data_IF_345645712676
#
_entry.id   IF_345645712676
#
_cell.length_a   1.000
_cell.length_b   1.000
_cell.length_c   1.000
_cell.angle_alpha   90.00
_cell.angle_beta   90.00
_cell.angle_gamma   90.00
#
_symmetry.space_group_name_H-M   'P 1'
#
loop_
_entity.id
_entity.type
_entity.pdbx_description
1 polymer ?
#
# COMPACT_ATOMS: atom_id res chain seq x y z
N UNK A 1 50.03 20.66 35.35
CA UNK A 1 51.15 21.04 36.15
C UNK A 1 52.04 19.88 35.33
N UNK A 2 53.18 20.51 34.61
CA UNK A 2 54.82 20.82 34.85
C UNK A 2 55.25 19.32 35.27
N UNK A 3 55.90 18.49 34.24
CA UNK A 3 57.12 19.51 33.81
C UNK A 3 57.96 17.96 32.63
N UNK A 4 58.42 18.30 31.96
CA UNK A 4 59.51 17.38 31.05
C UNK A 4 60.83 17.74 31.70
N UNK A 5 62.10 16.65 31.32
CA UNK A 5 62.76 16.63 30.46
C UNK A 5 63.18 15.48 30.06
N UNK A 6 63.93 15.55 28.41
CA UNK A 6 64.79 14.84 27.68
C UNK A 6 66.40 15.75 27.89
N UNK A 7 67.71 15.03 27.52
CA UNK A 7 68.32 14.17 26.53
C UNK A 7 68.43 12.95 26.89
N UNK A 8 69.50 12.68 25.87
CA UNK A 8 70.51 13.06 25.12
C UNK A 8 70.99 11.82 23.54
N UNK A 9 70.78 12.34 22.35
CA UNK A 9 71.68 11.17 21.58
C UNK A 9 73.48 11.56 21.37
N UNK A 10 73.81 10.37 20.88
CA UNK A 10 74.18 11.11 19.28
C UNK A 10 74.45 9.09 18.54
N UNK A 11 74.20 9.76 17.60
CA UNK A 11 74.35 9.32 15.95
C UNK A 11 75.86 9.29 16.22
N UNK A 12 76.62 8.65 14.91
CA UNK A 12 75.99 8.13 13.13
C UNK A 12 76.78 6.86 12.84
N UNK A 13 76.26 6.59 11.34
CA UNK A 13 76.89 5.86 10.16
C UNK A 13 75.80 5.74 9.66
N UNK A 14 75.06 6.10 8.69
CA UNK A 14 75.26 6.68 7.08
C UNK A 14 75.23 5.78 6.22
N UNK A 15 74.34 5.22 5.20
CA UNK A 15 74.92 5.07 3.91
C UNK A 15 73.22 4.85 3.15
N UNK A 16 73.23 6.10 2.48
CA UNK A 16 71.94 6.10 1.47
C UNK A 16 72.15 5.05 0.16
N UNK A 17 70.41 4.58 -0.43
CA UNK A 17 70.87 5.31 -1.96
C UNK A 17 69.17 4.89 -2.48
N UNK A 18 68.99 5.56 -2.93
CA UNK A 18 67.24 5.86 -3.41
C UNK A 18 67.23 4.94 -4.34
N UNK A 19 65.61 4.75 -3.97
CA UNK A 19 64.69 4.69 -5.44
C UNK A 19 63.17 4.84 -5.33
N UNK A 20 62.87 5.48 -6.70
CA UNK A 20 61.72 6.67 -6.83
C UNK A 20 61.04 6.25 -6.58
N UNK A 21 60.00 7.21 -6.30
CA UNK A 21 58.56 7.31 -6.56
C UNK A 21 58.19 7.18 -7.33
N UNK A 22 56.98 6.07 -7.67
CA UNK A 22 55.71 5.70 -8.16
C UNK A 22 54.81 5.29 -7.65
N UNK A 23 53.59 6.18 -7.45
CA UNK A 23 52.43 5.90 -6.60
C UNK A 23 51.67 5.50 -7.66
N UNK A 24 51.49 4.25 -7.59
CA UNK A 24 50.13 3.45 -8.35
C UNK A 24 48.93 4.04 -7.47
N UNK A 25 48.10 4.96 -7.47
CA UNK A 25 46.41 5.01 -6.90
C UNK A 25 45.89 3.85 -7.59
N UNK A 26 45.80 2.58 -7.39
CA UNK A 26 44.67 1.96 -8.40
C UNK A 26 42.96 2.58 -7.73
N UNK A 27 42.50 3.03 -8.51
CA UNK A 27 40.92 3.52 -8.37
C UNK A 27 40.09 2.40 -8.54
N UNK A 28 39.86 1.71 -6.95
CA UNK A 28 38.80 0.89 -6.97
C UNK A 28 37.67 1.63 -7.31
N UNK A 29 37.06 1.49 -8.80
CA UNK A 29 35.56 1.68 -8.80
C UNK A 29 35.39 0.77 -8.27
N UNK A 30 34.25 1.38 -7.08
CA UNK A 30 33.02 0.77 -6.68
C UNK A 30 31.88 0.73 -7.55
N UNK A 31 31.63 -0.46 -8.36
CA UNK A 31 30.40 -0.45 -8.90
C UNK A 31 29.41 -0.86 -8.01
N UNK A 32 28.58 0.32 -7.46
CA UNK A 32 27.21 0.57 -6.51
C UNK A 32 26.67 -0.49 -7.53
N UNK A 33 26.14 -1.53 -7.56
CA UNK A 33 25.01 -2.38 -8.30
C UNK A 33 24.31 -1.98 -7.63
N UNK A 34 23.45 -1.09 -8.22
CA UNK A 34 21.59 -0.52 -8.03
C UNK A 34 21.06 -1.62 -7.68
N UNK A 35 21.08 -1.90 -6.66
CA UNK A 35 19.93 -2.73 -6.36
C UNK A 35 18.15 -2.22 -6.90
N UNK A 36 17.77 -3.74 -7.48
CA UNK A 36 16.78 -3.73 -8.20
C UNK A 36 15.73 -3.24 -7.45
N UNK A 37 15.04 -1.85 -7.95
CA UNK A 37 13.82 -0.66 -7.29
C UNK A 37 13.28 -1.44 -7.04
N UNK A 38 12.88 -1.65 -5.46
CA UNK A 38 11.72 -2.62 -4.84
C UNK A 38 10.39 -3.14 -6.12
N UNK A 39 10.12 -4.15 -5.87
CA UNK A 39 8.68 -4.36 -6.81
C UNK A 39 7.33 -3.23 -6.19
N UNK A 40 6.37 -2.97 -6.97
CA UNK A 40 6.17 -2.03 -6.97
C UNK A 40 4.92 -2.17 -7.91
N UNK A 41 3.56 -1.45 -7.85
CA UNK A 41 2.92 -1.51 -8.77
C UNK A 41 3.24 -0.06 -10.18
N UNK A 42 2.70 -0.42 -10.88
CA UNK A 42 2.70 1.02 -11.60
C UNK A 42 1.77 1.64 -11.99
N UNK A 43 1.62 2.89 -11.67
CA UNK A 43 0.63 4.15 -12.24
C UNK A 43 0.77 4.82 -13.40
N UNK A 44 0.28 4.52 -14.14
CA UNK A 44 0.18 5.37 -15.70
C UNK A 44 -0.67 6.55 -16.05
N UNK A 45 -0.17 7.99 -15.96
CA UNK A 45 -1.00 9.15 -16.64
C UNK A 45 -1.89 8.33 -18.04
N UNK A 46 -2.77 8.48 -18.20
CA UNK A 46 -3.67 8.02 -19.18
C UNK A 46 -4.13 9.78 -19.64
N UNK A 47 -4.99 10.16 -18.83
CA UNK A 47 -5.61 11.60 -18.97
C UNK A 47 -5.11 12.56 -18.31
N UNK A 48 -5.78 14.17 -18.44
CA UNK A 48 -5.50 15.01 -17.22
C UNK A 48 -6.80 15.62 -17.22
N UNK A 49 -8.13 16.19 -16.74
CA UNK A 49 -9.09 17.12 -16.99
C UNK A 49 -9.48 17.92 -16.19
N UNK A 50 -9.73 19.14 -16.49
CA UNK A 50 -10.19 19.95 -15.01
C UNK A 50 -11.12 19.38 -14.04
N UNK A 51 -10.29 20.02 -12.71
CA UNK A 51 -11.73 19.58 -11.42
C UNK A 51 -13.19 19.76 -11.06
N UNK A 52 -13.20 20.86 -11.99
CA UNK A 52 -14.35 21.84 -12.07
C UNK A 52 -14.81 22.31 -13.63
N UNK A 53 -16.21 21.82 -14.36
CA UNK A 53 -16.29 22.58 -15.79
C UNK A 53 -15.96 23.65 -15.40
N UNK A 54 -15.42 24.44 -16.79
CA UNK A 54 -14.97 25.63 -17.14
C UNK A 54 -14.20 26.23 -16.17
N UNK A 55 -13.41 25.39 -15.25
CA UNK A 55 -12.32 25.74 -14.82
C UNK A 55 -10.96 25.94 -15.26
N UNK A 56 -10.55 27.21 -15.65
CA UNK A 56 -8.83 27.42 -16.09
C UNK A 56 -7.71 27.19 -15.82
N UNK A 57 -7.85 25.72 -15.62
CA UNK A 57 -6.44 25.25 -14.84
C UNK A 57 -5.43 24.43 -15.74
N UNK A 58 -4.09 24.88 -15.95
CA UNK A 58 -2.93 24.56 -16.99
C UNK A 58 -2.89 23.34 -16.88
N UNK A 59 -2.89 22.50 -17.82
CA UNK A 59 -2.53 20.86 -18.11
C UNK A 59 -1.25 20.67 -16.95
N UNK A 60 -1.16 19.24 -16.79
CA UNK A 60 0.54 19.05 -15.67
C UNK A 60 1.45 19.16 -17.11
N UNK A 61 2.61 19.36 -16.48
CA UNK A 61 4.05 19.17 -17.50
C UNK A 61 4.39 17.95 -17.91
N UNK A 62 3.84 17.14 -17.46
CA UNK A 62 3.75 15.31 -18.08
C UNK A 62 2.67 14.76 -19.11
N UNK A 63 3.00 14.37 -20.11
CA UNK A 63 2.45 13.50 -21.38
C UNK A 63 2.15 12.48 -20.10
N UNK A 64 0.63 12.18 -21.50
CA UNK A 64 0.21 10.50 -21.15
C UNK A 64 1.39 9.48 -21.86
N UNK A 65 1.14 8.61 -20.72
CA UNK A 65 2.12 7.59 -20.28
C UNK A 65 3.33 7.89 -19.72
N UNK A 66 3.60 9.70 -18.62
CA UNK A 66 4.13 9.08 -17.68
C UNK A 66 3.96 8.25 -16.51
N UNK A 67 4.85 7.79 -16.19
CA UNK A 67 4.57 6.39 -15.26
C UNK A 67 5.69 6.64 -13.78
N UNK A 68 4.64 6.70 -12.50
CA UNK A 68 5.15 6.46 -10.96
C UNK A 68 4.74 5.17 -11.03
N UNK A 69 6.09 4.75 -10.00
CA UNK A 69 5.91 3.46 -8.80
C UNK A 69 5.50 3.21 -7.67
N UNK A 70 4.14 2.29 -7.51
CA UNK A 70 3.70 2.53 -6.06
C UNK A 70 3.92 1.40 -5.02
N UNK A 71 4.94 1.46 -4.38
CA UNK A 71 5.43 0.19 -3.07
C UNK A 71 4.95 0.81 -1.74
N UNK A 72 5.82 -0.11 -1.13
CA UNK A 72 5.38 -0.18 0.43
C UNK A 72 5.85 1.46 1.06
N UNK A 73 6.89 1.82 0.14
CA UNK A 73 7.40 3.08 0.57
C UNK A 73 6.89 4.36 0.04
N UNK A 74 5.78 4.33 -0.92
CA UNK A 74 4.62 4.98 -1.39
C UNK A 74 5.05 5.38 -2.35
N UNK A 75 4.55 6.59 -3.27
CA UNK A 75 4.93 6.98 -4.80
C UNK A 75 6.64 7.67 -5.40
N UNK A 76 7.00 6.91 -6.35
CA UNK A 76 8.16 7.31 -6.65
C UNK A 76 7.85 7.61 -8.01
N UNK A 77 8.51 8.59 -8.33
CA UNK A 77 8.86 9.25 -9.83
C UNK A 77 8.55 10.56 -10.26
N UNK A 78 7.84 11.47 -10.63
CA UNK A 78 8.20 12.86 -11.01
C UNK A 78 7.41 13.76 -9.87
N UNK A 79 8.18 14.67 -9.62
CA UNK A 79 7.68 15.54 -8.65
C UNK A 79 6.52 16.40 -9.43
N UNK A 80 5.31 17.09 -8.82
CA UNK A 80 5.38 16.82 -6.98
C UNK A 80 5.08 15.65 -6.30
N UNK A 81 4.17 14.40 -7.54
CA UNK A 81 3.15 13.47 -6.90
C UNK A 81 4.54 12.72 -6.45
N UNK A 82 6.04 12.58 -6.26
CA UNK A 82 6.81 11.77 -5.49
C UNK A 82 6.56 12.04 -3.90
N UNK A 83 5.98 11.09 -3.03
CA UNK A 83 5.55 10.64 -1.73
C UNK A 83 6.40 9.73 -1.08
N UNK A 84 7.54 9.94 -0.62
CA UNK A 84 8.66 8.88 -0.10
C UNK A 84 8.35 9.15 1.45
N UNK A 85 8.73 7.48 2.05
CA UNK A 85 8.56 7.05 3.19
C UNK A 85 7.02 7.36 3.62
N UNK A 86 5.66 7.29 2.91
CA UNK A 86 4.96 7.13 3.13
C UNK A 86 3.84 6.61 3.83
N UNK A 87 2.98 7.24 5.21
CA UNK A 87 1.87 6.03 5.46
C UNK A 87 0.97 6.09 4.57
N UNK A 88 0.51 4.60 4.37
CA UNK A 88 -0.44 4.31 3.27
C UNK A 88 -1.69 4.18 4.38
N UNK A 89 -2.80 4.67 3.94
CA UNK A 89 -3.83 4.35 4.58
C UNK A 89 -5.29 4.37 3.15
N UNK A 90 -6.04 3.06 3.72
CA UNK A 90 -7.19 3.19 2.97
C UNK A 90 -8.61 3.28 3.66
N UNK A 91 -9.16 3.90 3.16
CA UNK A 91 -10.20 5.04 3.36
C UNK A 91 -11.35 5.11 2.49
N UNK A 92 -12.86 5.45 3.13
CA UNK A 92 -13.72 5.25 2.36
C UNK A 92 -14.21 6.93 2.57
N UNK A 93 -14.04 7.84 2.03
CA UNK A 93 -14.27 8.80 1.32
C UNK A 93 -14.95 9.31 1.22
N UNK A 94 -16.70 10.35 1.62
CA UNK A 94 -17.88 10.72 0.89
C UNK A 94 -17.55 11.84 -0.26
N UNK A 95 -18.12 12.35 -1.12
CA UNK A 95 -18.17 12.73 -2.17
C UNK A 95 -17.40 14.43 -2.27
N UNK A 96 -17.74 14.51 -0.92
CA UNK A 96 -17.01 16.30 -0.13
C UNK A 96 -15.64 16.27 0.20
N UNK A 97 -15.33 14.79 0.56
CA UNK A 97 -13.98 14.55 0.77
C UNK A 97 -13.11 14.78 -0.21
N UNK A 98 -13.48 14.08 -1.47
CA UNK A 98 -12.97 13.90 -2.56
C UNK A 98 -11.69 15.25 -2.65
N UNK A 99 -10.52 14.46 -3.37
CA UNK A 99 -9.43 15.60 -4.03
C UNK A 99 -9.10 16.86 -3.22
N UNK A 100 -9.16 16.13 -1.70
CA UNK A 100 -8.63 17.28 -0.61
C UNK A 100 -9.19 18.11 -0.26
N UNK A 101 -10.81 17.95 -0.83
CA UNK A 101 -12.06 18.78 -0.20
C UNK A 101 -12.28 19.77 -1.27
N UNK A 102 -12.12 19.53 -2.35
CA UNK A 102 -12.42 20.27 -3.49
C UNK A 102 -13.61 20.91 -3.49
N UNK A 103 -14.58 19.67 -3.04
CA UNK A 103 -16.06 20.00 -2.93
C UNK A 103 -17.02 20.15 -1.77
N UNK A 104 -15.94 20.41 -0.84
CA UNK A 104 -16.54 20.48 1.07
C UNK A 104 -17.58 21.44 0.71
N UNK A 105 -17.60 22.45 0.16
CA UNK A 105 -18.73 23.06 0.10
C UNK A 105 -19.98 23.18 -0.74
N UNK A 106 -19.73 22.28 -1.11
CA UNK A 106 -21.02 21.75 -1.72
C UNK A 106 -21.90 20.96 -1.35
N UNK A 107 -23.41 20.54 -1.34
CA UNK A 107 -24.32 19.63 -0.89
C UNK A 107 -24.03 18.92 -1.21
N UNK A 108 -24.60 17.36 -0.52
CA UNK A 108 -24.01 16.17 -0.69
C UNK A 108 -24.20 15.82 -2.41
N UNK A 109 -25.37 15.86 -2.64
CA UNK A 109 -26.01 15.55 -4.02
C UNK A 109 -25.42 16.48 -5.12
N UNK A 110 -24.79 17.93 -4.82
CA UNK A 110 -24.10 18.39 -5.85
C UNK A 110 -22.56 17.65 -6.03
N UNK A 111 -21.98 17.45 -4.88
CA UNK A 111 -20.77 16.77 -4.61
C UNK A 111 -20.69 15.54 -4.81
N UNK A 112 -22.08 14.55 -4.97
CA UNK A 112 -22.01 12.71 -5.43
C UNK A 112 -21.81 13.24 -7.55
N UNK A 113 -22.86 14.42 -7.63
CA UNK A 113 -22.75 14.55 -8.95
C UNK A 113 -21.52 14.95 -10.02
N UNK A 114 -20.95 15.77 -9.24
CA UNK A 114 -19.53 16.00 -9.63
C UNK A 114 -18.57 15.04 -9.45
N UNK A 115 -18.56 14.06 -8.73
CA UNK A 115 -17.86 12.79 -8.13
C UNK A 115 -17.84 11.55 -9.55
N UNK A 116 -19.70 11.88 -10.25
CA UNK A 116 -19.93 10.68 -10.87
C UNK A 116 -19.16 11.25 -12.25
N UNK A 117 -19.61 12.57 -12.35
CA UNK A 117 -19.00 13.09 -14.00
C UNK A 117 -17.29 12.91 -14.36
N UNK A 118 -16.84 12.53 -12.78
CA UNK A 118 -15.35 12.18 -12.98
C UNK A 118 -15.20 10.23 -13.09
N UNK A 119 -16.00 9.65 -13.11
CA UNK A 119 -16.09 8.02 -13.07
C UNK A 119 -16.13 7.81 -11.49
N UNK A 120 -16.29 8.48 -10.46
CA UNK A 120 -16.58 7.64 -9.57
C UNK A 120 -18.34 7.72 -8.71
N UNK A 121 -18.33 6.54 -8.27
CA UNK A 121 -20.21 6.37 -8.27
C UNK A 121 -20.06 5.72 -6.52
N UNK A 122 -21.44 6.08 -6.12
CA UNK A 122 -21.73 5.28 -4.83
C UNK A 122 -21.74 6.52 -3.94
N UNK A 123 -21.79 6.12 -2.53
CA UNK A 123 -22.00 6.76 -1.59
C UNK A 123 -20.48 7.56 -0.97
N UNK A 124 -19.68 6.13 -0.75
CA UNK A 124 -18.35 6.50 -0.81
C UNK A 124 -17.43 5.98 -1.39
N UNK A 125 -15.98 6.34 -1.77
CA UNK A 125 -15.19 5.99 -2.58
C UNK A 125 -13.67 5.41 -1.72
N UNK A 126 -13.40 4.66 -2.02
CA UNK A 126 -11.83 4.32 -1.47
C UNK A 126 -11.07 4.41 -2.19
N UNK A 127 -10.30 5.37 -1.19
CA UNK A 127 -9.18 5.88 -1.69
C UNK A 127 -8.18 5.25 -0.76
N UNK A 128 -7.13 5.26 -1.45
CA UNK A 128 -6.05 4.94 -0.67
C UNK A 128 -4.95 6.57 -0.84
N UNK A 129 -4.59 7.27 0.48
CA UNK A 129 -4.11 8.21 1.31
C UNK A 129 -2.57 7.90 1.49
N UNK A 130 -1.63 8.37 0.67
CA UNK A 130 -0.67 8.69 0.75
C UNK A 130 0.18 10.04 1.98
N UNK A 131 0.14 9.70 2.65
CA UNK A 131 1.19 10.90 3.75
C UNK A 131 2.56 11.19 4.10
N UNK A 132 3.30 11.54 3.02
CA UNK A 132 4.31 11.60 3.36
C UNK A 132 5.06 13.60 4.44
N UNK A 133 6.38 13.13 3.89
CA UNK A 133 6.49 14.80 4.70
C UNK A 133 6.45 15.95 3.81
N UNK A 134 6.58 15.76 2.59
CA UNK A 134 6.39 17.04 1.98
C UNK A 134 4.64 17.15 1.31
N UNK A 135 3.68 16.28 1.66
CA UNK A 135 2.41 16.61 1.25
C UNK A 135 1.57 15.55 1.81
N UNK A 136 0.12 14.99 1.64
CA UNK A 136 -0.66 13.80 1.47
C UNK A 136 -1.15 14.28 0.15
N UNK A 137 -1.14 12.59 -0.24
CA UNK A 137 -2.19 12.64 -1.90
C UNK A 137 -3.09 11.23 -1.47
N UNK A 138 -3.90 12.00 -2.39
CA UNK A 138 -5.26 11.02 -2.62
C UNK A 138 -5.01 9.89 -3.84
N UNK A 139 -4.82 8.51 -3.95
CA UNK A 139 -5.78 8.06 -4.78
C UNK A 139 -7.16 7.26 -4.80
N UNK A 140 -7.82 8.03 -5.32
CA UNK A 140 -9.09 7.42 -5.57
C UNK A 140 -9.75 6.47 -6.32
N UNK A 141 -10.22 5.40 -5.85
CA UNK A 141 -10.43 4.22 -6.87
C UNK A 141 -11.91 4.06 -7.15
N UNK A 142 -11.26 4.38 -9.13
CA UNK A 142 -12.97 4.25 -9.86
C UNK A 142 -13.24 3.07 -10.41
N UNK A 143 -12.26 2.38 -10.79
CA UNK A 143 -11.97 0.91 -11.06
C UNK A 143 -11.00 0.01 -10.63
N UNK A 144 -10.67 -1.18 -11.08
CA UNK A 144 -10.22 -1.77 -10.46
C UNK A 144 -8.41 -1.76 -10.90
N UNK A 145 -8.51 -1.31 -12.31
CA UNK A 145 -7.17 -0.85 -12.71
C UNK A 145 -7.12 1.01 -13.11
N UNK A 146 -7.76 1.30 -12.44
CA UNK A 146 -8.03 3.10 -12.42
C UNK A 146 -7.93 3.75 -11.56
N UNK A 147 -7.29 4.49 -11.40
CA UNK A 147 -7.04 5.24 -9.80
C UNK A 147 -6.95 6.93 -10.57
N UNK A 148 -7.61 7.72 -9.70
CA UNK A 148 -7.91 9.21 -10.08
C UNK A 148 -6.92 9.85 -8.62
N UNK A 149 -6.47 11.15 -9.17
CA UNK A 149 -5.88 12.00 -8.03
C UNK A 149 -6.16 13.41 -8.66
N UNK A 150 -5.90 14.35 -7.35
CA UNK A 150 -6.05 15.87 -7.92
C UNK A 150 -4.73 16.30 -7.81
N UNK A 151 -4.20 17.29 -8.84
CA UNK A 151 -3.17 18.29 -8.62
C UNK A 151 -3.38 19.42 -9.39
N UNK A 152 -3.44 20.29 -8.39
CA UNK A 152 -3.60 22.32 -9.21
C UNK A 152 -4.49 22.54 -9.93
N UNK A 153 -5.82 21.79 -9.03
CA UNK A 153 -7.06 21.90 -10.08
C UNK A 153 -7.69 21.11 -11.04
N UNK A 154 -6.57 19.70 -11.47
CA UNK A 154 -7.30 18.43 -12.30
C UNK A 154 -7.09 17.71 -11.68
N UNK A 155 -8.14 17.16 -12.33
CA UNK A 155 -8.10 15.38 -12.18
C UNK A 155 -7.19 14.21 -12.93
N UNK A 156 -6.15 13.88 -12.66
CA UNK A 156 -5.15 12.98 -13.43
C UNK A 156 -6.22 11.33 -13.23
N UNK A 157 -6.02 11.48 -14.48
CA UNK A 157 -6.54 9.67 -14.32
C UNK A 157 -4.93 8.75 -14.60
N UNK A 158 -5.14 7.85 -14.02
CA UNK A 158 -4.20 7.13 -13.97
C UNK A 158 -4.35 5.46 -13.94
N UNK A 159 -3.88 5.12 -14.89
CA UNK A 159 -3.88 3.60 -15.47
C UNK A 159 -3.12 2.69 -14.15
N UNK A 160 -3.80 1.45 -13.00
CA UNK A 160 -3.30 1.13 -12.06
C UNK A 160 -2.58 -0.54 -12.72
N UNK A 161 -1.50 -0.92 -12.27
CA UNK A 161 -1.42 -2.15 -12.55
C UNK A 161 -0.23 -2.83 -11.23
N UNK A 162 -0.53 -3.50 -10.73
CA UNK A 162 0.28 -4.38 -9.27
C UNK A 162 1.37 -5.51 -10.63
N UNK A 163 2.86 -5.31 -9.27
CA UNK A 163 3.15 -5.94 -10.16
C UNK A 163 3.88 -7.27 -9.27
N UNK A 164 3.74 -8.20 -10.04
CA UNK A 164 3.94 -10.06 -9.12
C UNK A 164 4.87 -9.80 -8.17
N UNK A 165 6.17 -9.18 -8.33
CA UNK A 165 6.95 -9.20 -6.94
C UNK A 165 6.13 -8.56 -6.29
N UNK A 166 5.34 -7.51 -6.22
CA UNK A 166 5.13 -6.48 -4.92
C UNK A 166 4.16 -7.40 -3.92
N UNK A 167 5.05 -7.33 -2.26
CA UNK A 167 4.31 -8.59 -1.89
C UNK A 167 3.27 -7.70 -0.61
N UNK A 168 3.00 -6.35 -1.27
CA UNK A 168 2.01 -5.01 -0.69
C UNK A 168 0.92 -5.40 -1.24
N UNK A 169 0.89 -5.79 -2.75
CA UNK A 169 -0.28 -5.50 -3.69
C UNK A 169 -1.20 -6.27 -3.37
N UNK A 170 -0.95 -8.07 -3.01
CA UNK A 170 -2.46 -8.67 -2.31
C UNK A 170 -3.37 -8.19 -1.53
N UNK A 171 -2.76 -7.82 -0.31
CA UNK A 171 -3.40 -6.89 0.69
C UNK A 171 -4.58 -5.26 0.56
N UNK A 172 -3.49 -4.66 0.22
CA UNK A 172 -3.57 -3.32 -0.56
C UNK A 172 -4.85 -3.55 -1.53
N UNK A 173 -4.40 -4.22 -2.61
CA UNK A 173 -5.37 -4.23 -3.75
C UNK A 173 -6.83 -4.98 -3.19
N UNK A 174 -6.80 -6.17 -2.49
CA UNK A 174 -7.50 -7.07 -1.64
C UNK A 174 -8.89 -5.58 -1.41
N UNK A 175 -7.97 -4.98 -0.07
CA UNK A 175 -8.68 -3.71 0.81
C UNK A 175 -9.29 -3.46 0.20
N UNK A 176 -8.43 -2.55 -1.04
CA UNK A 176 -9.43 -1.65 -1.52
C UNK A 176 -10.54 -1.80 -2.99
N UNK A 177 -10.37 -3.51 -3.20
CA UNK A 177 -11.56 -4.30 -3.72
C UNK A 177 -12.78 -4.27 -2.46
N UNK A 178 -12.24 -4.77 -1.51
CA UNK A 178 -13.24 -5.47 -0.63
C UNK A 178 -14.41 -3.75 0.14
N UNK A 179 -13.49 -3.09 0.21
CA UNK A 179 -14.23 -1.62 0.80
C UNK A 179 -14.93 -0.82 -0.29
N UNK A 180 -14.85 -1.14 -1.91
CA UNK A 180 -15.31 -0.71 -2.64
C UNK A 180 -16.69 -0.54 -2.74
N UNK A 181 -17.43 -1.93 -1.94
CA UNK A 181 -18.68 -2.85 -2.44
C UNK A 181 -19.16 -2.96 -0.83
N UNK A 182 -18.71 -1.62 0.21
CA UNK A 182 -19.02 -1.57 1.55
C UNK A 182 -20.67 -1.42 1.07
N UNK A 183 -21.49 -1.68 1.99
CA UNK A 183 -23.03 -1.91 2.44
C UNK A 183 -23.64 -2.93 1.63
N UNK A 184 -23.02 -4.10 0.83
CA UNK A 184 -23.24 -4.89 0.40
C UNK A 184 -23.09 -6.28 1.70
N UNK A 185 -23.82 -7.53 1.67
CA UNK A 185 -23.55 -8.64 2.28
C UNK A 185 -21.95 -9.40 2.07
N UNK A 186 -21.29 -9.75 2.64
CA UNK A 186 -20.35 -10.43 2.85
C UNK A 186 -20.93 -12.09 2.30
N UNK A 187 -20.29 -12.26 1.27
CA UNK A 187 -20.75 -13.76 0.37
C UNK A 187 -19.38 -14.46 -0.52
N UNK A 188 -20.15 -15.93 -1.14
CA UNK A 188 -19.48 -16.26 -1.87
C UNK A 188 -19.06 -15.47 -3.23
N UNK A 189 -19.92 -15.17 -3.71
CA UNK A 189 -19.52 -13.77 -4.75
C UNK A 189 -18.63 -12.71 -4.84
N UNK A 190 -18.65 -12.44 -3.42
CA UNK A 190 -17.55 -11.51 -3.22
C UNK A 190 -16.19 -12.06 -2.77
N UNK A 191 -16.09 -13.43 -2.42
CA UNK A 191 -14.99 -14.11 -2.27
C UNK A 191 -14.56 -14.34 -3.61
N UNK A 192 -15.33 -14.86 -4.55
CA UNK A 192 -14.91 -15.19 -6.30
C UNK A 192 -14.36 -14.01 -6.50
N UNK A 193 -14.89 -12.55 -6.58
CA UNK A 193 -14.30 -11.31 -7.09
C UNK A 193 -12.90 -10.99 -6.12
N UNK A 194 -12.61 -11.59 -5.26
CA UNK A 194 -11.00 -11.41 -4.21
C UNK A 194 -10.25 -12.44 -5.06
N UNK A 195 -10.66 -13.49 -5.45
CA UNK A 195 -10.04 -14.79 -5.75
C UNK A 195 -8.17 -14.60 -6.33
N UNK A 196 -8.27 -13.45 -6.91
CA UNK A 196 -6.80 -12.90 -7.54
C UNK A 196 -5.63 -12.30 -6.40
N UNK A 197 -6.42 -11.96 -5.61
CA UNK A 197 -5.95 -11.94 -3.78
C UNK A 197 -4.88 -12.90 -2.87
N UNK A 198 -5.75 -13.51 -3.22
CA UNK A 198 -5.99 -15.07 -2.12
C UNK A 198 -5.43 -15.88 -2.46
N UNK A 199 -4.72 -17.16 -1.43
CA UNK A 199 -4.18 -18.47 -2.15
C UNK A 199 -5.11 -19.22 -2.42
N UNK A 200 -5.43 -20.16 -3.66
CA UNK A 200 -6.10 -21.34 -3.75
C UNK A 200 -6.68 -22.17 -2.30
N UNK A 201 -5.78 -22.07 -1.55
CA UNK A 201 -5.97 -22.81 -0.28
C UNK A 201 -7.23 -22.31 0.44
N UNK A 202 -7.02 -20.94 0.45
CA UNK A 202 -8.25 -19.70 1.16
C UNK A 202 -9.41 -19.89 0.72
N UNK A 203 -9.44 -19.17 -0.64
CA UNK A 203 -10.60 -19.58 -1.61
C UNK A 203 -11.79 -21.09 -0.98
N UNK A 204 -10.34 -22.06 -1.57
CA UNK A 204 -11.13 -23.40 -0.99
C UNK A 204 -11.91 -23.30 0.67
N UNK A 205 -11.56 -22.50 1.61
CA UNK A 205 -11.59 -22.49 2.54
C UNK A 205 -13.15 -21.46 2.87
N UNK A 206 -13.21 -20.52 2.01
CA UNK A 206 -14.19 -19.65 1.85
C UNK A 206 -15.69 -20.32 1.46
N UNK A 207 -15.51 -21.13 0.04
CA UNK A 207 -16.30 -21.70 -0.22
C UNK A 207 -16.68 -22.73 0.45
N UNK A 208 -15.70 -24.04 1.46
CA UNK A 208 -16.25 -25.16 1.92
C UNK A 208 -17.09 -23.97 3.51
N UNK A 209 -16.77 -22.54 4.14
CA UNK A 209 -17.23 -22.19 4.79
C UNK A 209 -19.04 -21.70 4.48
N UNK A 210 -19.03 -21.74 3.44
CA UNK A 210 -20.19 -20.95 2.86
C UNK A 210 -21.11 -21.99 1.89
N UNK A 211 -20.54 -23.15 2.22
CA UNK A 211 -21.22 -24.19 2.38
C UNK A 211 -22.03 -25.09 3.54
N UNK A 212 -21.41 -24.71 4.56
CA UNK A 212 -21.95 -25.26 5.54
C UNK A 212 -23.63 -25.16 5.97
N UNK A 213 -24.24 -26.42 5.84
CA UNK A 213 -25.35 -26.24 6.65
C UNK A 213 -25.44 -25.01 7.89
N UNK A 214 -26.73 -24.52 7.70
CA UNK A 214 -26.96 -23.36 8.61
C UNK A 214 -27.07 -23.47 10.18
N UNK A 215 -26.87 -23.30 11.11
CA UNK A 215 -27.31 -23.54 12.57
C UNK A 215 -28.39 -22.28 13.09
N UNK A 216 -29.02 -22.21 13.24
CA UNK A 216 -30.02 -20.86 13.56
C UNK A 216 -29.75 -20.73 14.73
N UNK A 217 -29.22 -21.46 16.00
CA UNK A 217 -29.39 -20.80 17.46
C UNK A 217 -27.97 -20.95 17.73
N UNK A 218 -27.08 -20.97 16.57
CA UNK A 218 -25.28 -20.38 17.03
C UNK A 218 -25.25 -19.61 16.19
N UNK A 219 -24.45 -18.33 16.51
CA UNK A 219 -23.72 -17.74 15.79
C UNK A 219 -22.51 -18.07 15.17
N UNK A 220 -22.09 -17.94 14.26
CA UNK A 220 -20.59 -18.73 14.09
C UNK A 220 -19.16 -17.73 14.64
N UNK A 221 -18.53 -18.52 14.71
CA UNK A 221 -16.90 -18.40 15.10
C UNK A 221 -16.34 -17.26 14.83
N UNK A 222 -16.42 -17.46 13.48
CA UNK A 222 -16.14 -15.93 12.33
C UNK A 222 -17.60 -14.92 11.95
N UNK A 223 -17.49 -14.25 13.21
CA UNK A 223 -19.06 -13.17 13.18
C UNK A 223 -18.36 -11.91 12.99
N UNK A 224 -18.27 -11.79 11.55
CA UNK A 224 -18.01 -10.08 11.15
C UNK A 224 -17.27 -10.10 9.92
N UNK A 225 -16.82 -9.08 9.24
CA UNK A 225 -16.04 -8.98 7.87
C UNK A 225 -14.65 -9.64 8.04
N UNK A 226 -14.43 -10.87 7.28
CA UNK A 226 -12.97 -11.60 7.50
C UNK A 226 -12.04 -11.17 7.32
N UNK A 227 -11.66 -9.46 5.91
CA UNK A 227 -11.16 -8.42 6.41
C UNK A 227 -10.52 -7.69 7.10
N UNK A 228 -11.46 -7.33 7.89
CA UNK A 228 -11.32 -6.61 8.87
C UNK A 228 -11.53 -6.76 10.23
N UNK A 229 -11.94 -7.62 10.77
CA UNK A 229 -12.59 -8.07 11.77
C UNK A 229 -13.44 -7.05 12.33
N UNK A 230 -14.15 -6.61 11.85
CA UNK A 230 -15.32 -5.67 12.24
C UNK A 230 -16.89 -5.71 11.89
N UNK A 231 -17.62 -5.52 12.44
CA UNK A 231 -19.31 -5.34 12.39
C UNK A 231 -19.70 -4.66 11.37
N UNK A 232 -19.17 -3.08 11.18
CA UNK A 232 -19.54 -1.79 10.61
C UNK A 232 -18.35 -1.65 10.30
N UNK A 233 -18.50 -0.92 9.26
CA UNK A 233 -17.13 -0.44 8.26
C UNK A 233 -15.72 0.11 9.16
N UNK A 234 -14.85 -0.31 8.81
CA UNK A 234 -13.84 0.50 9.25
C UNK A 234 -13.46 2.40 8.65
N UNK A 235 -13.18 3.03 9.93
CA UNK A 235 -12.85 4.64 9.92
C UNK A 235 -11.68 4.33 8.59
N UNK A 236 -10.83 3.99 9.13
CA UNK A 236 -9.64 3.56 8.33
C UNK A 236 -8.46 2.17 8.48
N UNK A 237 -7.40 2.09 7.17
CA UNK A 237 -6.89 1.02 7.65
C UNK A 237 -5.77 0.93 7.39
N UNK A 238 -4.67 1.59 8.16
CA UNK A 238 -3.05 1.63 7.85
C UNK A 238 -2.16 0.67 7.80
N UNK A 239 -1.78 0.55 6.40
CA UNK A 239 -0.94 -0.20 5.88
C UNK A 239 0.72 -0.08 6.79
N UNK A 240 1.02 -1.17 7.63
CA UNK A 240 2.16 -0.60 8.26
C UNK A 240 3.31 -2.03 8.00
N UNK A 241 3.95 -2.70 8.88
CA UNK A 241 5.36 -3.39 8.53
C UNK A 241 4.90 -3.93 7.42
N UNK A 242 5.62 -4.18 6.65
CA UNK A 242 5.87 -5.94 5.59
C UNK A 242 7.14 -6.16 5.73
N UNK A 243 7.01 -7.31 6.27
CA UNK A 243 8.11 -8.48 6.72
C UNK A 243 8.25 -9.14 5.91
N UNK A 244 9.28 -9.77 5.10
CA UNK A 244 9.58 -10.44 4.06
C UNK A 244 10.56 -11.72 4.27
N UNK A 245 10.25 -12.95 4.05
CA UNK A 245 11.48 -13.77 4.64
C UNK A 245 11.22 -14.58 3.09
N UNK A 246 12.41 -14.82 1.95
CA UNK A 246 12.07 -15.36 1.59
C UNK A 246 10.64 -15.69 0.42
N UNK A 247 9.96 -16.88 0.12
CA UNK A 247 8.74 -17.03 -0.35
C UNK A 247 7.81 -16.41 0.54
N UNK A 248 7.76 -15.82 1.83
CA UNK A 248 7.12 -15.26 2.75
C UNK A 248 7.07 -14.31 3.06
N UNK A 249 5.82 -13.39 3.35
CA UNK A 249 5.65 -11.97 3.82
C UNK A 249 4.45 -11.95 4.91
N UNK A 250 4.60 -11.45 5.22
CA UNK A 250 3.38 -10.64 6.53
C UNK A 250 3.61 -8.93 6.59
N UNK A 251 2.24 -8.63 6.27
CA UNK A 251 1.89 -7.35 6.16
C UNK A 251 0.87 -7.10 7.41
N UNK A 252 1.44 -6.13 8.24
CA UNK A 252 0.40 -5.53 9.37
C UNK A 252 -0.45 -4.46 9.00
N UNK A 253 -1.93 -4.48 9.16
CA UNK A 253 -2.75 -3.31 8.69
C UNK A 253 -3.61 -2.78 10.18
N UNK A 254 -3.30 -1.64 10.63
CA UNK A 254 -4.16 -1.33 11.90
C UNK A 254 -5.57 -0.86 11.39
N UNK A 255 -6.33 -1.48 11.55
CA UNK A 255 -8.07 -1.29 11.68
C UNK A 255 -8.63 -0.45 12.62
N UNK A 256 -9.13 1.11 12.11
CA UNK A 256 -9.58 2.04 13.01
C UNK A 256 -11.24 1.97 13.24
N UNK A 257 -11.70 1.45 14.06
CA UNK A 257 -13.30 1.54 14.22
C UNK A 257 -13.63 3.18 14.83
N UNK A 258 -12.98 3.75 14.86
CA UNK A 258 -13.25 5.31 15.70
C UNK A 258 -13.12 5.20 17.53
N UNK A 259 -13.86 6.16 18.09
CA UNK A 259 -13.71 6.04 19.66
C UNK A 259 -12.51 5.64 20.42
N UNK A 260 -11.04 6.22 19.73
CA UNK A 260 -9.67 5.55 19.67
C UNK A 260 -9.32 4.58 20.28
N UNK A 261 -10.68 3.30 19.47
CA UNK A 261 -9.91 1.86 19.07
C UNK A 261 -8.86 1.67 17.97
N UNK A 262 -8.47 0.63 17.61
CA UNK A 262 -7.48 0.45 17.00
C UNK A 262 -7.13 -1.22 16.97
N UNK A 263 -7.70 -1.94 16.27
CA UNK A 263 -6.78 -3.64 15.96
C UNK A 263 -5.86 -3.73 15.37
N UNK A 264 -4.80 -4.78 15.45
CA UNK A 264 -4.02 -5.16 14.76
C UNK A 264 -4.62 -6.19 13.94
N UNK A 265 -4.48 -6.31 12.43
CA UNK A 265 -4.16 -7.48 11.85
C UNK A 265 -3.02 -8.18 10.81
N UNK A 266 -2.74 -9.32 11.07
CA UNK A 266 -1.94 -9.92 10.44
C UNK A 266 -1.55 -10.41 9.21
N UNK A 267 -1.54 -9.70 7.96
CA UNK A 267 -1.77 -10.84 7.26
C UNK A 267 -0.55 -11.72 6.65
N UNK A 268 -0.87 -12.96 5.93
CA UNK A 268 -0.22 -14.44 5.62
C UNK A 268 0.09 -13.91 4.62
N UNK A 269 1.33 -13.74 3.91
CA UNK A 269 1.73 -13.77 2.54
C UNK A 269 2.46 -15.49 1.98
N UNK A 270 2.18 -16.07 0.94
CA UNK A 270 3.32 -16.59 0.67
C UNK A 270 3.32 -16.42 -1.25
N UNK A 271 4.23 -16.37 -1.89
CA UNK A 271 4.43 -16.63 -3.06
C UNK A 271 4.07 -17.81 -3.79
N UNK A 272 3.20 -17.66 -4.78
CA UNK A 272 2.83 -18.69 -5.75
C UNK A 272 3.86 -19.01 -6.79
N UNK A 273 3.87 -20.45 -7.22
CA UNK A 273 4.53 -20.59 -8.24
C UNK A 273 4.68 -20.02 -9.63
N UNK A 274 3.83 -18.95 -9.93
CA UNK A 274 3.63 -17.72 -10.85
C UNK A 274 4.71 -16.42 -10.74
N UNK A 275 5.29 -16.59 -9.12
CA UNK A 275 5.97 -15.47 -8.71
C UNK A 275 5.38 -14.48 -8.03
N UNK A 276 3.65 -14.62 -7.80
CA UNK A 276 3.02 -13.72 -7.91
C UNK A 276 2.75 -13.89 -6.07
N UNK A 277 2.28 -12.71 -4.98
CA UNK A 277 2.01 -13.20 -3.96
C UNK A 277 0.55 -13.56 -3.39
N UNK A 278 0.28 -13.68 -2.64
CA UNK A 278 -0.93 -14.49 -2.27
C UNK A 278 -1.38 -14.29 -0.66
N UNK A 279 -2.71 -13.90 -0.39
CA UNK A 279 -3.05 -14.31 0.96
C UNK A 279 -3.58 -15.10 1.42
N UNK A 280 -2.42 -16.12 2.62
CA UNK A 280 -2.70 -17.45 2.75
C UNK A 280 -3.89 -17.71 4.08
N UNK A 281 -3.65 -16.44 4.70
CA UNK A 281 -4.75 -16.52 6.23
C UNK A 281 -4.24 -15.22 6.75
N UNK A 282 -5.28 -14.74 7.71
CA UNK A 282 -5.47 -13.81 8.42
C UNK A 282 -5.52 -14.02 9.91
N UNK A 283 -4.33 -13.19 10.40
CA UNK A 283 -4.01 -13.37 12.33
C UNK A 283 -4.41 -11.98 12.88
N UNK A 284 -5.72 -12.95 13.53
CA UNK A 284 -6.67 -11.50 14.59
C UNK A 284 -5.86 -11.30 15.35
N UNK A 285 -4.46 -11.63 16.13
CA UNK A 285 -4.27 -11.50 17.12
C UNK A 285 -4.44 -12.51 18.34
N UNK A 286 -3.56 -13.61 19.34
CA UNK A 286 -3.73 -13.96 20.29
C UNK A 286 -3.28 -15.37 19.74
N UNK A 287 -2.89 -15.82 18.82
CA UNK A 287 -2.99 -16.93 17.96
C UNK A 287 -3.93 -17.34 17.37
N UNK A 288 -5.47 -16.92 17.24
CA UNK A 288 -6.33 -16.50 16.25
C UNK A 288 -5.92 -16.35 14.84
N UNK A 289 -6.57 -17.20 14.11
CA UNK A 289 -6.35 -17.00 12.75
C UNK A 289 -7.95 -17.39 11.78
N UNK A 290 -7.87 -16.66 10.70
CA UNK A 290 -8.94 -16.91 9.55
C UNK A 290 -9.82 -18.50 9.81
N UNK A 291 -8.83 -18.59 9.26
CA UNK A 291 -8.72 -20.62 8.88
C UNK A 291 -8.96 -21.22 10.18
N UNK A 292 -8.56 -20.68 11.03
CA UNK A 292 -8.74 -21.64 12.63
C UNK A 292 -10.28 -21.52 12.60
N UNK A 293 -11.02 -20.09 12.47
CA UNK A 293 -12.53 -19.47 13.21
C UNK A 293 -12.83 -20.42 12.22
N UNK A 294 -12.78 -19.96 10.78
CA UNK A 294 -13.51 -21.19 9.60
C UNK A 294 -13.80 -22.63 9.85
N UNK A 295 -12.52 -22.80 10.39
CA UNK A 295 -12.62 -24.79 10.47
C UNK A 295 -13.06 -24.59 11.68
N UNK A 296 -13.05 -24.22 13.15
CA UNK A 296 -14.34 -23.97 13.92
C UNK A 296 -15.89 -24.23 14.18
N UNK A 297 -15.81 -23.82 12.78
CA UNK A 297 -17.49 -23.32 12.25
C UNK A 297 -17.90 -24.39 11.74
N UNK A 298 -16.85 -25.47 10.70
CA UNK A 298 -17.39 -26.46 9.84
C UNK A 298 -17.37 -27.73 11.17
N UNK A 299 -16.62 -27.93 12.37
CA UNK A 299 -16.98 -29.12 13.23
C UNK A 299 -18.77 -29.18 13.79
N UNK A 300 -18.89 -30.54 13.89
CA UNK A 300 -20.55 -30.60 14.50
C UNK A 300 -20.32 -30.16 15.53
#
# INVERSE_FOLDING_TARGET
MLDRPSPASPLPCRSAFRLGRTRWLGAFALAVAALPAAPGATLTLVDSRPLAAGASAAPPPWPAGTRWRLDAGGLHGLEPLTCRQARQQILLLPAQGLFQGAWQADGVARARQQAAAVGLSGPNTTTLRLDCANGSFDLHRAAPDRLLTALDGRVLVLRHRAAAGDAQAPVRELLLQHLSEQGSAFDAARVSRLQAWLAPSLSQAFRRWFARPPRPDEAPYLDGDPFTDTQEPPLSLTLRELERRGGQATQVVLVDVGGGRQHRLAYRLQRGDGAGWRIVDIDYGEGVTLLQLMDKDMRP
#
